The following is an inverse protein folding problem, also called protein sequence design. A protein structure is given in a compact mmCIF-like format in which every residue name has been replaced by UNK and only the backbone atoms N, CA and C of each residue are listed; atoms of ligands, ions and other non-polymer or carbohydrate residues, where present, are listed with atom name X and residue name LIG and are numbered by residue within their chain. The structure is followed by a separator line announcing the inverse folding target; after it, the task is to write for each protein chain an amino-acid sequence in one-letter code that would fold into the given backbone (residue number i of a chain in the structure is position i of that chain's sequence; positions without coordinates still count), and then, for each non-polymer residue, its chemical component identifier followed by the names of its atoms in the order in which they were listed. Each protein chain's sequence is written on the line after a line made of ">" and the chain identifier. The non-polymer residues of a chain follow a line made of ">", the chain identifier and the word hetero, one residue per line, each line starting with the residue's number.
data_IF_845994642528
#
_entry.id   IF_845994642528
#
_cell.length_a   1.000
_cell.length_b   1.000
_cell.length_c   1.000
_cell.angle_alpha   90.00
_cell.angle_beta   90.00
_cell.angle_gamma   90.00
#
_symmetry.space_group_name_H-M   'P 1'
#
loop_
_entity.id
_entity.type
_entity.pdbx_description
1 polymer ?
#
# COMPACT_ATOMS: atom_id res chain seq x y z
N UNK A 1 -19.08 -4.80 -13.41
CA UNK A 1 -17.40 -5.23 -14.10
C UNK A 1 -17.26 -6.23 -13.36
N UNK A 2 -17.03 -7.45 -13.85
CA UNK A 2 -16.19 -8.37 -12.85
C UNK A 2 -14.29 -8.24 -13.45
N UNK A 3 -13.51 -7.53 -12.00
CA UNK A 3 -12.41 -7.76 -12.31
C UNK A 3 -11.99 -9.09 -12.82
N UNK A 4 -11.51 -9.56 -13.95
CA UNK A 4 -10.22 -10.17 -14.45
C UNK A 4 -9.25 -9.94 -14.27
N UNK A 5 -8.35 -10.03 -13.77
CA UNK A 5 -7.30 -9.38 -13.40
C UNK A 5 -6.40 -10.16 -14.28
N UNK A 6 -6.15 -11.12 -14.12
CA UNK A 6 -5.35 -11.95 -15.94
C UNK A 6 -5.46 -11.93 -17.34
N UNK A 7 -6.75 -11.63 -17.10
CA UNK A 7 -7.18 -10.87 -19.21
C UNK A 7 -6.43 -9.64 -19.22
N UNK A 8 -6.33 -8.80 -18.10
CA UNK A 8 -5.76 -7.33 -19.14
C UNK A 8 -4.28 -7.09 -18.72
N UNK A 9 -3.39 -7.85 -18.11
CA UNK A 9 -2.19 -7.77 -17.55
C UNK A 9 -1.66 -8.17 -16.00
N UNK A 10 -0.60 -7.84 -15.60
CA UNK A 10 -0.41 -7.75 -14.13
C UNK A 10 -1.10 -7.11 -13.17
N UNK A 11 -1.45 -6.95 -11.95
CA UNK A 11 -1.55 -6.05 -10.94
C UNK A 11 -0.16 -5.83 -10.72
N UNK A 12 0.43 -4.23 -10.63
CA UNK A 12 1.61 -3.69 -10.47
C UNK A 12 1.08 -2.83 -9.29
N UNK A 13 1.87 -3.13 -8.20
CA UNK A 13 2.21 -1.92 -6.93
C UNK A 13 3.62 -0.86 -7.00
N UNK A 14 3.29 -0.20 -6.45
CA UNK A 14 4.78 0.83 -5.98
C UNK A 14 4.64 1.51 -5.15
N UNK A 15 6.13 1.37 -4.27
CA UNK A 15 5.73 2.08 -3.16
C UNK A 15 7.08 1.86 -2.41
N UNK A 16 6.97 1.70 -0.87
CA UNK A 16 8.17 1.14 -0.09
C UNK A 16 8.11 -0.25 0.22
N UNK A 17 9.28 -0.83 0.38
CA UNK A 17 9.49 -2.11 0.56
C UNK A 17 10.93 -1.76 1.88
N UNK A 18 10.41 -2.51 3.12
CA UNK A 18 11.10 -2.41 4.12
C UNK A 18 11.10 -3.24 5.35
N UNK A 19 11.91 -3.57 5.92
CA UNK A 19 11.40 -4.52 6.96
C UNK A 19 11.13 -4.54 8.41
N UNK A 20 10.22 -4.91 9.49
CA UNK A 20 9.35 -4.48 10.11
C UNK A 20 10.61 -5.48 11.79
N UNK A 21 10.72 -4.72 12.40
CA UNK A 21 11.45 -4.86 14.05
C UNK A 21 10.19 -4.24 15.17
N UNK A 22 10.15 -5.30 15.40
CA UNK A 22 8.66 -5.29 16.75
C UNK A 22 9.33 -5.66 17.95
N UNK A 23 9.29 -4.57 18.86
CA UNK A 23 9.30 -4.50 20.48
C UNK A 23 8.54 -5.91 21.18
N UNK A 24 8.99 -6.39 22.01
CA UNK A 24 8.35 -7.74 22.02
C UNK A 24 7.60 -7.48 23.62
N UNK A 25 8.11 -6.03 24.09
CA UNK A 25 7.29 -5.27 25.59
C UNK A 25 6.29 -4.55 25.10
N UNK A 26 5.15 -4.15 26.04
CA UNK A 26 4.17 -3.41 25.81
C UNK A 26 5.20 -2.25 26.28
N UNK A 27 4.41 -1.02 25.95
CA UNK A 27 4.82 0.41 26.59
C UNK A 27 5.64 1.15 25.23
N UNK A 28 5.54 2.51 25.78
CA UNK A 28 5.46 3.76 24.79
C UNK A 28 7.21 4.07 24.48
N UNK A 29 6.92 4.04 23.02
CA UNK A 29 8.21 4.41 22.06
C UNK A 29 9.57 3.64 22.33
N UNK A 30 10.65 4.30 22.22
CA UNK A 30 11.67 3.61 22.08
C UNK A 30 13.13 4.30 22.93
N UNK A 31 12.29 5.02 23.98
CA UNK A 31 13.74 5.56 24.76
C UNK A 31 14.32 4.86 25.72
N UNK A 32 14.34 3.59 25.80
CA UNK A 32 14.95 2.38 27.08
C UNK A 32 15.33 1.17 26.19
N UNK A 33 16.13 0.72 26.46
CA UNK A 33 16.90 -0.51 25.85
C UNK A 33 15.86 -1.32 25.97
N UNK A 34 15.44 -2.31 24.96
CA UNK A 34 14.22 -3.24 25.44
C UNK A 34 14.42 -4.62 24.09
N UNK A 35 14.23 -5.85 24.09
CA UNK A 35 13.90 -6.94 23.07
C UNK A 35 12.75 -6.45 21.89
N UNK A 36 13.84 -6.74 20.78
CA UNK A 36 13.66 -6.90 19.56
C UNK A 36 13.30 -7.90 18.49
N UNK A 37 12.90 -8.19 17.91
CA UNK A 37 12.49 -9.31 16.91
C UNK A 37 12.13 -8.91 15.51
N UNK A 38 12.54 -9.63 14.81
CA UNK A 38 12.76 -9.77 13.00
C UNK A 38 13.94 -10.20 12.98
N UNK A 39 14.65 -9.34 11.44
CA UNK A 39 13.63 -8.95 10.56
C UNK A 39 12.16 -9.40 9.98
N UNK A 40 10.75 -8.80 9.90
CA UNK A 40 9.74 -9.19 8.94
C UNK A 40 9.80 -8.22 7.91
N UNK A 41 9.95 -9.14 6.78
CA UNK A 41 9.50 -8.33 5.77
C UNK A 41 8.30 -7.49 5.41
N UNK A 42 8.63 -6.18 4.83
CA UNK A 42 6.99 -5.36 5.61
C UNK A 42 6.76 -4.51 4.24
N UNK A 43 6.04 -3.14 4.65
CA UNK A 43 5.81 -2.30 3.70
C UNK A 43 4.52 -2.25 2.91
N UNK A 44 3.29 -1.33 3.22
CA UNK A 44 2.17 -1.65 3.12
C UNK A 44 2.12 -2.29 1.64
N UNK A 45 2.73 -1.58 0.39
CA UNK A 45 2.48 -1.87 -1.05
C UNK A 45 3.03 -3.13 -1.36
N UNK A 46 4.41 -3.41 -0.31
CA UNK A 46 5.15 -5.16 -0.74
C UNK A 46 4.30 -6.24 0.18
N UNK A 47 3.30 -5.78 1.51
CA UNK A 47 2.67 -7.16 1.56
C UNK A 47 1.27 -6.94 0.67
N UNK A 48 0.51 -5.95 0.32
CA UNK A 48 -0.25 -5.96 -0.69
C UNK A 48 -0.05 -6.99 -1.86
N UNK A 49 1.34 -6.53 -2.37
CA UNK A 49 1.72 -7.40 -3.53
C UNK A 49 2.04 -8.67 -3.29
N UNK A 50 2.54 -9.18 -2.57
CA UNK A 50 2.73 -10.52 -1.95
C UNK A 50 1.57 -11.49 -1.86
N UNK A 51 0.66 -10.85 -0.85
CA UNK A 51 -0.54 -11.52 -1.20
C UNK A 51 -1.28 -11.62 -2.04
N UNK A 52 -1.15 -10.90 -3.44
CA UNK A 52 -2.10 -10.92 -4.74
C UNK A 52 -1.08 -12.19 -5.03
N UNK A 53 0.29 -11.77 -4.95
CA UNK A 53 1.17 -13.58 -5.52
C UNK A 53 0.72 -14.86 -5.14
N UNK A 54 0.53 -14.59 -3.93
CA UNK A 54 0.55 -15.83 -2.89
C UNK A 54 -0.67 -16.53 -3.00
N UNK A 55 -2.19 -15.78 -3.76
CA UNK A 55 -3.52 -16.30 -4.39
C UNK A 55 -3.03 -16.75 -5.28
N UNK A 56 -1.92 -16.94 -5.96
CA UNK A 56 -1.83 -17.12 -7.89
C UNK A 56 -2.32 -15.93 -8.61
N UNK A 57 -2.53 -15.00 -7.84
CA UNK A 57 -2.65 -13.32 -9.20
C UNK A 57 -0.79 -12.93 -9.86
N UNK A 58 -1.24 -12.75 -11.27
CA UNK A 58 -0.25 -12.27 -11.67
C UNK A 58 0.34 -11.04 -10.87
N UNK A 59 1.14 -10.75 -10.48
CA UNK A 59 1.67 -9.84 -9.44
C UNK A 59 3.23 -9.35 -9.69
N UNK A 60 3.37 -7.64 -9.64
CA UNK A 60 4.88 -7.08 -9.92
C UNK A 60 4.82 -6.08 -8.52
N UNK A 61 6.00 -5.73 -8.05
CA UNK A 61 6.44 -4.94 -7.28
C UNK A 61 7.35 -3.84 -7.96
N UNK A 62 7.66 -2.37 -8.04
CA UNK A 62 7.95 -1.41 -8.41
C UNK A 62 9.09 -0.64 -6.90
N UNK A 63 10.05 -0.53 -6.56
CA UNK A 63 10.32 0.21 -5.57
C UNK A 63 11.69 0.27 -5.30
N UNK A 64 12.70 0.13 -4.25
CA UNK A 64 13.83 -0.44 -4.21
C UNK A 64 14.07 -0.81 -2.51
N UNK A 65 15.44 -1.40 -3.11
CA UNK A 65 15.61 -2.28 -1.48
C UNK A 65 17.35 -1.51 -1.62
N UNK A 66 18.22 -1.98 -0.23
CA UNK A 66 19.46 -1.90 -0.34
C UNK A 66 20.15 -3.52 -0.69
N UNK A 67 21.31 -3.13 -1.02
CA UNK A 67 22.24 -4.00 -1.04
C UNK A 67 22.63 -4.88 0.08
N UNK A 68 21.43 -4.94 1.16
CA UNK A 68 21.93 -6.08 2.10
C UNK A 68 20.91 -7.04 2.46
N UNK A 69 21.25 -7.84 3.96
CA UNK A 69 20.35 -8.64 3.93
C UNK A 69 19.16 -8.52 4.53
N UNK A 70 18.40 -7.15 4.61
CA UNK A 70 16.97 -6.36 4.87
C UNK A 70 15.99 -6.52 3.37
N UNK A 71 17.36 -6.52 2.54
CA UNK A 71 16.86 -6.13 0.89
C UNK A 71 16.35 -7.75 0.78
N UNK A 72 17.77 -8.51 0.66
CA UNK A 72 17.73 -9.72 0.51
C UNK A 72 16.30 -10.58 0.99
N UNK A 73 16.27 -10.40 2.33
CA UNK A 73 14.71 -11.14 2.68
C UNK A 73 13.34 -10.58 2.04
N UNK A 74 13.23 -9.20 1.58
CA UNK A 74 12.38 -8.93 0.78
C UNK A 74 12.02 -9.65 -0.37
N UNK A 75 13.39 -9.70 -1.22
CA UNK A 75 12.93 -10.19 -2.49
C UNK A 75 12.48 -11.58 -2.42
N UNK A 76 13.30 -12.64 -1.64
CA UNK A 76 13.58 -13.65 -1.65
C UNK A 76 11.91 -14.07 -1.41
N UNK A 77 11.38 -13.63 -0.54
CA UNK A 77 10.00 -13.38 0.38
C UNK A 77 9.33 -13.31 -1.34
N UNK A 78 9.20 -11.85 -1.75
CA UNK A 78 8.47 -11.91 -3.11
C UNK A 78 8.58 -12.74 -4.09
N UNK A 79 9.85 -13.45 -4.62
CA UNK A 79 9.97 -13.70 -5.89
C UNK A 79 9.18 -15.69 -5.65
N UNK A 80 9.69 -15.85 -3.89
CA UNK A 80 9.09 -17.30 -3.49
C UNK A 80 7.44 -17.55 -3.52
N UNK A 81 7.14 -16.36 -3.78
CA UNK A 81 5.18 -15.90 -3.42
C UNK A 81 4.67 -15.53 -4.86
N UNK A 82 5.74 -15.34 -5.61
CA UNK A 82 5.42 -15.39 -7.17
C UNK A 82 5.01 -13.81 -7.81
N UNK A 83 5.97 -13.07 -7.07
CA UNK A 83 5.93 -11.56 -7.67
C UNK A 83 7.04 -11.10 -8.68
N UNK A 84 6.83 -10.48 -9.64
CA UNK A 84 7.86 -10.41 -10.66
C UNK A 84 8.52 -9.27 -9.83
N UNK A 85 9.65 -9.28 -9.81
CA UNK A 85 10.66 -8.36 -8.63
C UNK A 85 12.04 -7.58 -9.55
N UNK A 86 11.29 -7.86 -11.31
CA UNK A 86 12.05 -6.98 -12.05
C UNK A 86 11.88 -5.56 -12.19
N UNK A 87 11.00 -4.73 -11.34
CA UNK A 87 11.01 -3.34 -10.86
C UNK A 87 11.84 -2.64 -9.73
N UNK A 88 12.21 -4.09 -8.74
CA UNK A 88 12.77 -3.62 -8.22
C UNK A 88 14.71 -3.14 -8.33
N UNK A 89 14.72 -1.57 -7.64
CA UNK A 89 16.07 -1.40 -7.95
C UNK A 89 16.66 -1.82 -6.61
N UNK A 90 18.02 -2.76 -6.62
CA UNK A 90 18.87 -2.72 -5.43
C UNK A 90 19.82 -1.32 -5.34
N UNK A 91 19.91 -0.89 -4.18
CA UNK A 91 20.98 0.07 -4.30
C UNK A 91 22.10 -0.18 -3.63
N UNK A 92 23.19 0.19 -4.07
CA UNK A 92 24.44 -0.13 -3.19
C UNK A 92 25.30 0.84 -2.51
N UNK A 93 24.39 1.85 -1.91
CA UNK A 93 25.03 3.29 -1.33
C UNK A 93 23.69 3.37 -0.30
N UNK A 94 22.32 2.82 -0.36
CA UNK A 94 21.75 3.37 0.73
C UNK A 94 20.86 2.22 1.81
N UNK A 95 21.11 2.26 2.62
CA UNK A 95 20.24 0.54 3.32
C UNK A 95 18.79 0.26 3.25
N UNK A 96 18.46 -0.92 2.43
CA UNK A 96 17.02 -1.09 3.20
C UNK A 96 15.87 -0.07 3.87
N UNK A 97 14.94 0.20 3.58
CA UNK A 97 13.84 0.82 4.64
C UNK A 97 13.66 0.25 5.85
N UNK A 98 13.45 0.77 7.12
CA UNK A 98 13.00 -0.15 8.28
C UNK A 98 11.87 0.46 9.05
N UNK A 99 11.07 -0.09 9.89
CA UNK A 99 10.07 0.39 10.80
C UNK A 99 10.21 -0.44 11.81
N UNK A 100 10.34 1.01 13.00
CA UNK A 100 10.49 -0.06 14.40
C UNK A 100 8.91 0.09 14.83
N UNK A 101 8.88 -0.50 15.84
CA UNK A 101 7.01 -0.72 15.92
C UNK A 101 6.81 -1.45 17.45
N UNK A 102 5.91 -0.98 18.25
CA UNK A 102 5.93 -1.21 19.56
C UNK A 102 4.91 -1.23 19.82
N UNK A 103 3.96 -2.00 20.20
CA UNK A 103 2.28 -1.63 21.12
C UNK A 103 2.49 -1.30 22.26
N UNK A 104 1.31 -0.19 22.68
CA UNK A 104 0.89 0.16 23.96
C UNK A 104 -0.09 -0.47 24.55
N UNK A 105 -0.32 -0.22 25.89
CA UNK A 105 -1.07 -1.32 26.65
C UNK A 105 -2.99 -1.29 26.13
N UNK A 106 -3.08 -0.40 25.53
CA UNK A 106 -4.57 0.16 24.39
C UNK A 106 -4.57 -0.38 22.75
N UNK A 107 -3.12 -1.38 22.81
CA UNK A 107 -3.20 -2.29 21.55
C UNK A 107 -2.78 -1.02 20.41
N UNK A 108 -2.70 0.27 20.65
CA UNK A 108 -1.99 1.25 19.58
C UNK A 108 -0.67 1.03 19.32
N UNK A 109 -0.21 1.66 18.19
CA UNK A 109 1.33 1.37 17.98
C UNK A 109 2.14 2.31 17.67
N UNK A 110 3.07 2.80 18.69
CA UNK A 110 4.38 3.71 18.04
C UNK A 110 5.37 3.05 17.36
N UNK A 111 5.68 4.33 15.93
CA UNK A 111 6.56 3.83 15.01
C UNK A 111 7.74 4.49 14.75
N UNK A 112 8.70 4.20 14.64
CA UNK A 112 10.20 4.60 13.60
C UNK A 112 10.32 3.67 12.36
N UNK A 113 10.08 5.68 11.90
CA UNK A 113 10.53 4.93 10.23
C UNK A 113 11.85 5.60 9.92
N UNK A 114 12.85 4.02 9.08
CA UNK A 114 13.79 5.21 8.62
C UNK A 114 13.61 4.83 6.78
N UNK A 115 12.67 5.57 6.43
CA UNK A 115 12.10 5.48 4.94
C UNK A 115 12.49 6.46 3.82
N UNK A 116 12.72 7.63 4.72
CA UNK A 116 13.08 8.67 3.80
C UNK A 116 14.84 9.14 3.76
N UNK A 117 15.33 8.18 4.20
CA UNK A 117 16.81 8.22 4.04
C UNK A 117 17.28 6.60 3.83
N UNK A 118 16.73 5.89 3.20
CA UNK A 118 17.06 4.60 2.49
C UNK A 118 16.55 4.28 1.39
N UNK A 119 17.01 3.32 0.77
CA UNK A 119 16.51 3.14 -0.43
C UNK A 119 15.17 2.78 -1.01
N UNK A 120 14.17 3.06 -0.58
CA UNK A 120 12.71 3.04 -0.67
C UNK A 120 12.48 4.45 -1.23
N UNK A 121 12.95 5.59 -1.02
CA UNK A 121 12.85 6.72 -1.40
C UNK A 121 13.55 7.51 -2.47
N UNK A 122 14.30 6.26 -3.02
CA UNK A 122 15.46 6.38 -4.15
C UNK A 122 15.08 5.70 -5.68
N UNK A 123 14.42 5.00 -5.62
CA UNK A 123 13.98 4.53 -6.77
C UNK A 123 13.05 5.50 -8.32
N UNK A 124 13.13 5.15 -9.27
CA UNK A 124 12.57 5.93 -10.21
C UNK A 124 12.24 5.00 -11.31
N UNK A 125 11.83 5.93 -12.80
CA UNK A 125 11.08 5.69 -13.69
C UNK A 125 12.31 4.97 -14.47
N UNK A 126 12.68 3.70 -14.84
CA UNK A 126 13.47 3.32 -15.80
C UNK A 126 13.38 2.14 -16.71
N UNK A 127 14.11 1.60 -17.41
CA UNK A 127 13.47 1.02 -18.84
C UNK A 127 12.59 -0.85 -18.38
N UNK A 128 12.92 -0.77 -17.04
CA UNK A 128 12.14 -2.08 -16.15
C UNK A 128 11.08 -1.70 -15.88
N UNK A 129 10.75 -0.72 -15.17
CA UNK A 129 9.82 -0.62 -14.40
C UNK A 129 8.65 0.23 -15.60
N UNK A 130 9.21 0.61 -17.25
CA UNK A 130 8.44 0.89 -18.09
C UNK A 130 7.81 -0.41 -19.10
N UNK A 131 8.71 -1.25 -18.82
CA UNK A 131 8.42 -2.73 -19.14
C UNK A 131 7.00 -3.36 -18.46
N UNK A 132 7.70 -2.92 -16.89
CA UNK A 132 6.69 -3.66 -16.03
C UNK A 132 5.31 -2.59 -16.22
N UNK A 133 5.19 -1.54 -16.29
CA UNK A 133 4.11 -1.07 -16.65
C UNK A 133 3.21 -1.30 -17.70
N UNK A 134 4.13 -0.86 -19.04
CA UNK A 134 3.30 -1.65 -20.01
C UNK A 134 2.94 -2.73 -20.07
N UNK A 135 2.85 -3.85 -19.63
CA UNK A 135 2.14 -5.44 -19.41
C UNK A 135 1.39 -4.83 -18.49
N UNK A 136 1.07 -4.01 -17.24
CA UNK A 136 0.16 -3.86 -16.45
C UNK A 136 -1.33 -3.81 -17.03
N UNK A 137 -2.37 -4.39 -16.23
CA UNK A 137 -3.72 -4.44 -16.46
C UNK A 137 -4.57 -3.45 -14.79
N UNK A 138 -3.52 -3.01 -14.09
CA UNK A 138 -4.17 -2.99 -12.97
C UNK A 138 -2.63 -2.41 -12.03
N UNK A 139 -3.53 -1.06 -11.55
CA UNK A 139 -2.23 -0.25 -10.63
C UNK A 139 -2.59 -0.63 -9.36
N UNK A 140 -2.08 -0.82 -7.94
CA UNK A 140 -2.37 -0.67 -6.60
C UNK A 140 -1.52 0.30 -6.31
N UNK A 141 -2.21 1.06 -5.75
CA UNK A 141 -1.69 2.95 -4.66
C UNK A 141 -2.34 2.49 -3.66
N UNK A 142 -0.48 2.18 -2.64
CA UNK A 142 -1.19 2.79 -0.68
C UNK A 142 -0.85 4.01 -0.63
N UNK A 143 -1.41 4.91 -0.38
CA UNK A 143 -1.08 6.39 0.18
C UNK A 143 -0.32 6.64 0.91
N UNK A 144 0.39 5.30 1.85
CA UNK A 144 1.45 5.82 2.58
C UNK A 144 3.10 6.15 1.59
N UNK A 145 2.79 5.83 0.37
CA UNK A 145 3.79 5.60 -0.44
C UNK A 145 4.10 7.09 -1.35
N UNK A 146 3.06 8.12 -1.24
CA UNK A 146 2.69 9.37 -1.64
C UNK A 146 3.58 10.38 -0.70
N UNK A 147 4.26 9.73 0.64
CA UNK A 147 5.10 10.41 1.34
C UNK A 147 6.72 10.41 0.80
N UNK A 148 6.60 9.83 -0.51
CA UNK A 148 8.01 9.69 -1.12
C UNK A 148 7.90 10.40 -2.25
N UNK A 149 8.54 11.65 -2.79
CA UNK A 149 8.25 12.68 -3.74
C UNK A 149 8.77 11.69 -4.83
N UNK A 150 9.65 10.73 -4.89
CA UNK A 150 10.25 9.38 -6.13
C UNK A 150 9.39 8.80 -6.77
N UNK A 151 8.55 7.88 -5.69
CA UNK A 151 7.35 7.08 -6.01
C UNK A 151 6.48 7.99 -6.25
N UNK A 152 5.95 9.10 -6.13
CA UNK A 152 5.08 10.13 -5.81
C UNK A 152 5.39 10.08 -8.00
N UNK A 153 6.36 10.69 -8.84
CA UNK A 153 6.73 10.26 -9.63
C UNK A 153 6.13 8.99 -10.44
N UNK A 154 6.58 8.18 -10.07
CA UNK A 154 6.84 6.80 -10.79
C UNK A 154 5.12 6.44 -11.10
N UNK A 155 4.31 6.42 -9.52
CA UNK A 155 2.58 6.38 -9.31
C UNK A 155 2.06 7.20 -10.49
N UNK A 156 2.13 8.54 -10.62
CA UNK A 156 1.35 9.45 -11.45
C UNK A 156 1.77 9.07 -13.25
N UNK A 157 2.79 8.68 -13.54
CA UNK A 157 3.11 8.27 -14.60
C UNK A 157 2.55 6.67 -14.93
N UNK A 158 2.50 5.89 -13.91
CA UNK A 158 2.09 4.62 -14.37
C UNK A 158 0.73 4.66 -14.65
N UNK A 159 -0.18 5.12 -13.39
CA UNK A 159 -1.19 5.34 -13.47
C UNK A 159 -1.87 5.77 -14.54
N UNK A 160 -1.18 7.10 -15.31
CA UNK A 160 -1.32 7.92 -16.93
C UNK A 160 -1.39 6.74 -17.77
N UNK A 161 -0.53 5.53 -17.39
CA UNK A 161 -0.20 4.80 -18.56
C UNK A 161 -0.88 3.61 -18.39
N UNK A 162 -1.39 3.10 -17.70
CA UNK A 162 -2.10 1.85 -17.59
C UNK A 162 -3.70 2.69 -17.75
N UNK A 163 -4.46 3.16 -17.09
CA UNK A 163 -5.49 4.30 -17.46
C UNK A 163 -5.67 4.33 -19.28
N UNK A 164 -4.78 4.64 -19.65
CA UNK A 164 -4.94 5.10 -21.18
C UNK A 164 -4.98 4.16 -22.32
N UNK A 165 -4.82 2.79 -21.63
CA UNK A 165 -4.78 1.79 -22.09
C UNK A 165 -5.92 0.86 -21.66
N UNK A 166 -6.93 1.44 -20.80
CA UNK A 166 -8.15 1.09 -20.34
C UNK A 166 -8.22 -0.22 -19.32
N UNK A 167 -6.80 -0.33 -18.69
CA UNK A 167 -6.48 -0.77 -17.05
C UNK A 167 -7.44 -0.15 -16.50
N UNK A 168 -6.89 -0.52 -15.22
CA UNK A 168 -7.82 0.25 -13.48
C UNK A 168 -7.01 -0.12 -12.74
N UNK A 169 -7.46 1.07 -11.69
CA UNK A 169 -6.39 1.62 -10.58
C UNK A 169 -7.50 1.55 -8.98
N UNK A 170 -6.74 0.73 -8.33
CA UNK A 170 -7.14 0.57 -6.80
C UNK A 170 -6.30 1.53 -6.11
N UNK A 171 -7.01 2.34 -5.26
CA UNK A 171 -6.12 3.20 -4.29
C UNK A 171 -7.06 2.78 -2.53
N UNK A 172 -5.72 1.99 -1.77
CA UNK A 172 -5.96 2.40 -0.17
C UNK A 172 -4.77 3.58 0.43
N UNK A 173 -5.65 4.76 0.85
CA UNK A 173 -5.91 5.35 1.16
C UNK A 173 -4.63 5.64 2.24
N UNK A 174 -4.37 4.22 3.58
CA UNK A 174 -3.36 4.18 4.40
C UNK A 174 -2.50 5.02 5.24
N UNK A 175 -3.42 6.36 5.41
CA UNK A 175 -2.85 7.28 5.61
C UNK A 175 -1.89 7.37 6.86
N UNK A 176 -0.95 7.74 7.27
CA UNK A 176 0.39 7.15 8.54
C UNK A 176 0.16 8.47 9.06
N UNK A 177 -0.01 8.72 10.23
CA UNK A 177 0.11 10.09 10.93
C UNK A 177 1.31 10.51 11.11
N UNK A 178 2.26 9.95 10.97
CA UNK A 178 3.94 9.24 11.19
C UNK A 178 4.96 10.00 9.83
N UNK A 179 3.74 10.02 8.71
CA UNK A 179 4.68 10.14 7.53
C UNK A 179 3.92 12.06 7.27
N UNK A 180 5.22 12.79 6.27
CA UNK A 180 4.64 13.84 5.65
C UNK A 180 3.77 13.96 4.60
N UNK A 181 2.88 14.50 4.66
CA UNK A 181 2.07 15.40 3.60
C UNK A 181 1.67 16.60 3.19
N UNK A 182 2.01 16.70 1.92
CA UNK A 182 2.78 18.42 1.78
C UNK A 182 1.20 18.49 0.79
N UNK A 183 1.26 20.14 0.45
CA UNK A 183 0.16 20.22 -0.34
C UNK A 183 0.32 19.58 -2.12
N UNK A 184 1.49 19.33 -2.15
CA UNK A 184 1.84 18.23 -3.46
C UNK A 184 1.27 17.04 -3.41
N UNK A 185 1.59 16.66 -2.36
CA UNK A 185 0.71 15.12 -1.53
C UNK A 185 -0.81 15.06 -1.80
N UNK A 186 -1.18 15.92 -1.11
CA UNK A 186 -2.37 16.28 -0.59
C UNK A 186 -3.14 16.36 -2.31
N UNK A 187 -2.94 17.30 -3.49
CA UNK A 187 -2.63 17.49 -4.66
C UNK A 187 -3.20 16.11 -5.56
N UNK A 188 -1.95 15.54 -5.02
CA UNK A 188 -2.01 14.01 -5.85
C UNK A 188 -2.70 12.92 -5.30
N UNK A 189 -3.02 12.94 -4.23
CA UNK A 189 -4.13 11.64 -3.68
C UNK A 189 -5.22 12.26 -4.37
N UNK A 190 -5.53 13.27 -3.97
CA UNK A 190 -7.32 13.93 -4.75
C UNK A 190 -7.38 13.26 -6.02
N UNK A 191 -6.30 13.98 -7.42
CA UNK A 191 -5.85 13.17 -8.88
C UNK A 191 -6.29 11.84 -8.65
N UNK A 192 -5.72 10.84 -7.63
CA UNK A 192 -5.60 9.47 -7.77
C UNK A 192 -6.69 8.68 -7.22
N UNK A 193 -7.47 9.63 -6.43
CA UNK A 193 -9.18 9.32 -6.42
C UNK A 193 -9.89 9.08 -7.23
N UNK A 194 -9.63 10.69 -8.11
CA UNK A 194 -10.97 10.94 -9.00
C UNK A 194 -10.35 9.95 -10.58
N UNK A 195 -8.93 9.34 -10.59
CA UNK A 195 -8.83 8.52 -11.55
C UNK A 195 -9.16 6.78 -10.96
N UNK A 196 -9.55 6.26 -9.83
CA UNK A 196 -9.82 5.13 -9.22
C UNK A 196 -10.68 4.46 -9.44
N UNK A 197 -11.37 3.30 -10.04
CA UNK A 197 -11.87 2.04 -10.19
C UNK A 197 -12.58 1.62 -8.80
N UNK A 198 -11.34 1.54 -8.19
CA UNK A 198 -11.53 0.57 -6.65
C UNK A 198 -10.81 1.63 -5.44
N UNK A 199 -11.74 2.22 -4.50
CA UNK A 199 -11.53 2.70 -3.17
C UNK A 199 -11.28 1.80 -1.78
N UNK A 200 -10.63 1.49 -1.06
CA UNK A 200 -10.28 0.55 0.20
C UNK A 200 -9.91 1.21 1.44
N UNK A 201 -10.75 2.28 2.13
CA UNK A 201 -10.41 3.35 2.91
C UNK A 201 -11.16 2.48 3.99
N UNK A 202 -10.46 3.21 5.25
CA UNK A 202 -10.73 2.45 7.03
C UNK A 202 -11.42 4.16 7.61
N UNK A 203 -12.55 3.96 7.96
CA UNK A 203 -12.74 5.11 9.40
C UNK A 203 -12.71 6.33 8.17
N UNK A 204 -12.31 7.42 8.67
CA UNK A 204 -12.36 8.87 8.19
C UNK A 204 -11.28 8.56 7.08
N UNK A 205 -10.67 7.88 6.60
CA UNK A 205 -10.17 7.71 5.27
C UNK A 205 -11.02 8.21 4.33
N UNK A 206 -12.42 7.32 4.31
CA UNK A 206 -13.44 7.48 3.23
C UNK A 206 -14.06 9.23 3.65
N UNK A 207 -14.20 9.78 4.38
CA UNK A 207 -14.43 11.07 4.55
C UNK A 207 -13.30 12.00 3.68
N UNK A 208 -12.32 11.88 3.79
CA UNK A 208 -11.31 12.34 3.67
C UNK A 208 -11.23 12.28 1.78
N UNK A 209 -11.01 10.94 1.64
CA UNK A 209 -11.19 10.72 0.17
C UNK A 209 -12.18 11.53 -1.01
N UNK A 210 -13.23 11.59 -0.17
CA UNK A 210 -14.45 12.33 -0.69
C UNK A 210 -14.54 13.94 -0.57
N UNK A 211 -13.99 14.13 0.47
CA UNK A 211 -13.89 15.62 1.21
C UNK A 211 -15.29 16.36 1.75
N UNK A 212 -16.06 15.42 1.75
CA UNK A 212 -17.34 15.42 2.89
C UNK A 212 -17.34 14.81 4.21
N UNK A 213 -17.80 15.00 5.08
CA UNK A 213 -18.35 14.16 6.49
C UNK A 213 -19.78 13.56 5.83
N UNK A 214 -19.22 12.47 6.51
CA UNK A 214 -20.78 11.48 6.76
C UNK A 214 -20.52 10.04 5.98
N UNK A 215 -20.55 8.92 6.56
CA UNK A 215 -20.51 7.57 5.30
C UNK A 215 -21.33 8.13 3.63
N UNK A 216 -22.62 8.10 4.13
CA UNK A 216 -23.93 7.97 3.24
C UNK A 216 -22.87 8.98 2.31
N UNK A 217 -22.66 10.17 2.43
CA UNK A 217 -22.88 11.67 1.87
C UNK A 217 -21.17 11.53 0.94
N UNK A 218 -19.92 10.66 1.71
CA UNK A 218 -19.09 10.34 1.27
C UNK A 218 -18.73 9.21 -0.15
N UNK A 219 -19.72 8.50 0.24
CA UNK A 219 -19.75 7.41 -0.81
C UNK A 219 -20.68 7.69 -2.07
N UNK A 220 -21.93 8.18 -1.71
CA UNK A 220 -22.22 9.02 -2.46
C UNK A 220 -21.17 9.80 -3.99
N UNK A 221 -21.01 11.07 -3.35
CA UNK A 221 -20.07 11.58 -3.80
C UNK A 221 -18.93 11.00 -4.46
N UNK A 222 -18.31 9.97 -4.05
CA UNK A 222 -17.32 8.71 -4.86
C UNK A 222 -17.44 8.08 -6.02
N UNK A 223 -19.14 7.44 -5.74
CA UNK A 223 -19.72 7.24 -7.22
C UNK A 223 -20.18 8.21 -8.00
N UNK A 224 -20.40 9.11 -7.68
CA UNK A 224 -20.59 9.94 -8.40
C UNK A 224 -19.60 10.38 -8.86
N UNK A 225 -17.97 11.04 -8.39
CA UNK A 225 -16.80 10.94 -9.19
C UNK A 225 -16.32 9.99 -10.12
N UNK A 226 -17.09 8.64 -10.13
CA UNK A 226 -16.73 8.12 -11.40
C UNK A 226 -16.25 6.48 -10.54
N UNK A 227 -15.81 6.33 -9.08
CA UNK A 227 -15.64 5.48 -8.47
C UNK A 227 -16.75 3.99 -8.90
N UNK A 228 -16.33 2.76 -8.98
CA UNK A 228 -16.85 1.29 -9.78
C UNK A 228 -17.37 0.93 -8.56
N UNK A 229 -16.57 0.97 -7.52
CA UNK A 229 -16.30 0.22 -5.97
C UNK A 229 -15.69 0.54 -4.91
N UNK A 230 -16.42 0.41 -3.50
CA UNK A 230 -16.04 1.00 -2.61
C UNK A 230 -15.86 -0.10 -1.57
N UNK A 231 -14.82 -0.26 -1.03
CA UNK A 231 -14.53 -1.16 0.20
C UNK A 231 -14.42 -0.98 1.20
N UNK A 232 -15.27 -0.21 2.20
CA UNK A 232 -15.32 0.32 3.64
C UNK A 232 -14.88 -0.75 4.55
N UNK A 233 -13.38 -0.76 4.95
CA UNK A 233 -13.10 -1.58 5.85
C UNK A 233 -13.28 -1.09 7.30
N UNK A 234 -13.73 -2.42 8.13
CA UNK A 234 -14.25 -1.55 9.62
C UNK A 234 -13.47 -2.73 10.60
N UNK A 235 -12.70 -3.08 10.48
CA UNK A 235 -11.60 -3.91 11.35
C UNK A 235 -12.30 -4.92 12.02
N UNK A 236 -13.53 -5.72 12.79
CA UNK A 236 -13.59 -6.23 13.60
C UNK A 236 -15.11 -6.69 13.04
N UNK A 237 -15.71 -5.55 12.54
CA UNK A 237 -17.03 -5.75 12.29
C UNK A 237 -16.95 -6.04 10.83
N UNK A 238 -15.71 -6.46 9.84
CA UNK A 238 -15.75 -6.42 8.46
C UNK A 238 -15.84 -5.71 7.33
N UNK A 239 -16.21 -5.93 6.43
CA UNK A 239 -15.95 -4.67 5.46
C UNK A 239 -17.80 -4.71 4.89
N UNK A 240 -17.70 -3.41 4.25
CA UNK A 240 -19.31 -2.86 3.18
C UNK A 240 -18.39 -2.80 1.48
N UNK A 241 -19.24 -3.49 1.09
CA UNK A 241 -18.39 -3.29 -0.40
C UNK A 241 -19.81 -2.21 -0.86
N UNK A 242 -19.47 -0.94 -1.77
CA UNK A 242 -20.96 -0.26 -1.90
C UNK A 242 -20.40 0.02 -3.81
N UNK A 243 -21.63 0.19 -4.18
CA UNK A 243 -21.39 0.27 -5.83
C UNK A 243 -23.09 1.35 -6.12
N UNK A 244 -22.87 1.40 -7.61
CA UNK A 244 -24.17 2.00 -7.72
C UNK A 244 -25.38 1.55 -7.49
N UNK A 245 -25.33 0.17 -7.64
CA UNK A 245 -26.49 -1.03 -7.91
C UNK A 245 -27.24 -1.17 -6.28
N UNK A 246 -25.99 -1.10 -5.38
CA UNK A 246 -26.08 -1.48 -4.24
C UNK A 246 -25.13 -1.84 -2.97
N UNK A 247 -25.20 -2.35 -2.17
CA UNK A 247 -23.80 -2.49 -1.06
C UNK A 247 -24.33 -4.03 -0.86
N UNK A 248 -22.89 -4.05 -0.21
CA UNK A 248 -23.00 -6.29 0.45
C UNK A 248 -22.16 -5.99 1.57
N UNK A 249 -22.40 -6.59 2.82
CA UNK A 249 -21.72 -6.65 3.80
C UNK A 249 -21.14 -7.95 4.04
N UNK A 250 -20.03 -7.72 4.59
CA UNK A 250 -19.17 -9.10 4.67
C UNK A 250 -18.76 -8.82 5.92
N UNK A 251 -19.19 -10.13 6.76
CA UNK A 251 -18.47 -10.28 8.11
C UNK A 251 -16.64 -10.34 8.38
N UNK A 252 -16.61 -9.73 9.35
CA UNK A 252 -15.08 -10.92 9.68
C UNK A 252 -14.76 -11.88 10.12
N UNK A 253 -13.89 -12.32 9.93
CA UNK A 253 -13.56 -13.71 10.43
C UNK A 253 -12.98 -13.72 12.14
N UNK A 254 -13.39 -14.74 12.69
CA UNK A 254 -13.45 -14.13 14.72
C UNK A 254 -11.72 -15.31 14.12
N UNK A 255 -10.90 -14.41 14.88
CA UNK A 255 -9.43 -14.55 15.08
C UNK A 255 -9.12 -14.36 16.52
N UNK A 256 -7.83 -14.67 16.90
CA UNK A 256 -7.33 -14.07 17.78
C UNK A 256 -5.76 -13.39 17.82
N UNK A 257 -6.36 -12.08 17.42
CA UNK A 257 -5.26 -11.47 16.70
C UNK A 257 -3.90 -11.21 18.08
N UNK A 258 -2.68 -11.42 17.18
CA UNK A 258 -1.23 -11.85 17.98
C UNK A 258 -0.94 -10.09 17.23
N UNK A 259 -0.78 -10.43 16.18
CA UNK A 259 -0.44 -8.78 15.28
C UNK A 259 -0.96 -8.59 13.75
N UNK A 260 -1.65 -7.43 13.93
CA UNK A 260 -2.86 -7.14 12.66
C UNK A 260 -2.01 -6.18 11.41
N UNK A 261 -0.53 -6.74 11.65
CA UNK A 261 0.78 -6.32 10.69
C UNK A 261 -0.33 -7.03 8.96
N UNK A 262 -0.36 -6.09 8.11
CA UNK A 262 -1.23 -6.19 6.88
C UNK A 262 -2.59 -7.33 7.12
N UNK A 263 -3.13 -7.02 8.20
CA UNK A 263 -4.39 -7.20 7.77
C UNK A 263 -5.37 -5.90 7.49
N UNK A 264 -5.21 -5.29 7.08
CA UNK A 264 -6.07 -4.08 6.34
C UNK A 264 -6.38 -4.16 4.68
#
# INVERSE_FOLDING_TARGET
>A
MELAPDSLGSTVCVGEILVEIVATTIGDGFREAQPLVGPYPSGAPAILIDQCGRIGGAAAMIGAVGDDDFGRVNLDRLMRDGVDVSGIAVDPMMPTGSAFVRYRADGSRDFVYNIATSAAARFGWTAAVASLVARAGHLHVMGSALSMPNARGVIERAAEVIKARGGSLSLDPNLRKELRYDDATEAQFARLVAMSDLLLPSGEELERAAGVAGEAAAVARLLDMGLTEIVLKRGAEGATCFRRDGRTDAAAFVVNEVDPTGAG
#
